data_IF_623191673098
#
_entry.id   IF_623191673098
#
_cell.length_a   1.000
_cell.length_b   1.000
_cell.length_c   1.000
_cell.angle_alpha   90.00
_cell.angle_beta   90.00
_cell.angle_gamma   90.00
#
_symmetry.space_group_name_H-M   'P 1'
#
loop_
_entity.id
_entity.type
_entity.pdbx_description
1 polymer ?
2 non-polymer ?
3 non-polymer ?
#
# COMPACT_ATOMS: atom_id res chain seq x y z
N UNK A 24 -10.12 27.64 -1.95
CA UNK A 24 -11.42 27.02 -2.18
C UNK A 24 -11.37 25.52 -2.14
N UNK A 25 -11.98 24.83 -1.48
CA UNK A 25 -12.01 23.41 -1.20
C UNK A 25 -13.15 22.67 -1.88
N UNK A 26 -12.84 21.60 -2.57
CA UNK A 26 -13.84 20.69 -3.11
C UNK A 26 -13.97 19.44 -2.28
N UNK A 27 -15.14 19.17 -1.76
CA UNK A 27 -15.36 17.97 -0.94
C UNK A 27 -15.99 16.85 -1.78
N UNK A 28 -15.17 15.97 -2.33
CA UNK A 28 -15.65 14.94 -3.27
C UNK A 28 -16.33 13.77 -2.56
N UNK A 29 -17.66 13.66 -2.71
CA UNK A 29 -18.42 12.61 -2.04
C UNK A 29 -19.06 11.63 -3.03
N UNK A 30 -18.38 10.50 -3.30
CA UNK A 30 -18.98 9.51 -4.21
C UNK A 30 -20.00 8.67 -3.46
N UNK A 31 -21.14 8.38 -4.10
CA UNK A 31 -22.25 7.70 -3.44
C UNK A 31 -22.88 6.57 -4.25
N UNK A 32 -23.47 5.62 -3.53
CA UNK A 32 -24.37 4.63 -4.09
C UNK A 32 -25.32 4.29 -2.95
N UNK A 33 -26.62 4.45 -3.21
CA UNK A 33 -27.67 4.22 -2.21
C UNK A 33 -27.35 4.88 -0.85
N UNK A 34 -27.43 6.21 -0.82
CA UNK A 34 -27.10 6.99 0.37
C UNK A 34 -28.03 8.20 0.48
N UNK A 35 -29.27 8.00 0.90
CA UNK A 35 -30.23 9.10 0.93
C UNK A 35 -30.36 9.73 2.30
N UNK A 36 -30.38 8.88 3.33
CA UNK A 36 -30.69 9.32 4.69
C UNK A 36 -29.56 10.03 5.41
N UNK A 37 -28.45 10.21 4.71
CA UNK A 37 -27.29 10.83 5.34
C UNK A 37 -27.01 12.24 4.82
N UNK A 38 -27.29 12.45 3.53
CA UNK A 38 -27.02 13.73 2.85
C UNK A 38 -27.49 14.94 3.64
N UNK A 39 -28.59 14.77 4.37
CA UNK A 39 -29.09 15.82 5.25
C UNK A 39 -28.05 16.08 6.33
N UNK A 40 -27.79 15.04 7.12
CA UNK A 40 -26.85 15.14 8.23
C UNK A 40 -25.45 15.44 7.74
N UNK A 41 -25.02 14.72 6.71
CA UNK A 41 -23.77 14.98 6.02
C UNK A 41 -23.56 16.46 5.77
N UNK A 42 -24.35 17.00 4.84
CA UNK A 42 -24.16 18.38 4.37
C UNK A 42 -24.26 19.39 5.50
N UNK A 43 -25.22 19.18 6.39
CA UNK A 43 -25.37 19.99 7.61
C UNK A 43 -24.05 20.14 8.37
N UNK A 44 -23.36 19.03 8.59
CA UNK A 44 -22.18 19.07 9.44
C UNK A 44 -20.91 19.39 8.66
N UNK A 45 -20.92 19.15 7.35
CA UNK A 45 -19.89 19.67 6.49
C UNK A 45 -19.91 21.20 6.56
N UNK A 46 -21.08 21.77 6.28
CA UNK A 46 -21.32 23.21 6.25
C UNK A 46 -21.03 23.83 7.60
N UNK A 47 -21.39 23.10 8.65
CA UNK A 47 -21.20 23.56 10.02
C UNK A 47 -19.72 23.74 10.32
N UNK A 48 -18.91 22.76 9.90
CA UNK A 48 -17.47 22.73 10.16
C UNK A 48 -16.69 23.68 9.26
N UNK A 49 -17.20 23.86 8.03
CA UNK A 49 -16.59 24.75 7.06
C UNK A 49 -17.28 26.11 6.96
N UNK A 50 -18.00 26.51 8.01
CA UNK A 50 -18.81 27.72 7.93
C UNK A 50 -17.95 28.93 7.56
N UNK A 51 -18.32 29.59 6.46
CA UNK A 51 -17.64 30.79 6.02
C UNK A 51 -16.67 30.59 4.87
N UNK A 52 -15.91 29.50 4.93
CA UNK A 52 -14.85 29.19 3.96
C UNK A 52 -15.39 28.91 2.57
N UNK A 53 -14.56 29.12 1.57
CA UNK A 53 -14.90 28.81 0.19
C UNK A 53 -14.85 27.30 -0.03
N UNK A 54 -16.00 26.65 -0.15
CA UNK A 54 -16.01 25.23 -0.43
C UNK A 54 -17.16 24.83 -1.34
N UNK A 55 -17.02 23.70 -2.03
CA UNK A 55 -18.12 23.10 -2.76
C UNK A 55 -18.29 21.64 -2.33
N UNK A 56 -19.31 20.96 -2.85
CA UNK A 56 -19.45 19.53 -2.70
C UNK A 56 -19.72 18.92 -4.05
N UNK A 57 -18.74 18.22 -4.61
CA UNK A 57 -18.98 17.45 -5.83
C UNK A 57 -19.41 16.00 -5.55
N UNK A 58 -20.70 15.73 -5.73
CA UNK A 58 -21.28 14.40 -5.58
C UNK A 58 -21.25 13.59 -6.88
N UNK A 59 -20.64 12.41 -6.88
CA UNK A 59 -20.68 11.52 -8.07
C UNK A 59 -21.44 10.23 -7.78
N UNK A 60 -22.68 10.15 -8.27
CA UNK A 60 -23.56 9.00 -8.08
C UNK A 60 -23.74 8.19 -9.38
N UNK A 61 -23.56 6.89 -9.28
CA UNK A 61 -23.57 6.02 -10.46
C UNK A 61 -24.96 5.45 -10.76
N UNK A 62 -25.93 6.35 -10.98
CA UNK A 62 -27.31 5.98 -11.32
C UNK A 62 -28.00 5.14 -10.24
N UNK A 63 -27.96 5.62 -8.99
CA UNK A 63 -28.46 4.87 -7.83
C UNK A 63 -29.92 4.45 -7.90
N UNK A 64 -30.20 3.14 -7.81
CA UNK A 64 -31.55 2.67 -7.45
C UNK A 64 -31.88 3.12 -6.03
N UNK A 65 -32.08 4.41 -5.90
CA UNK A 65 -32.18 5.12 -4.63
C UNK A 65 -32.43 6.55 -5.09
N UNK A 66 -32.93 7.41 -4.21
CA UNK A 66 -33.28 8.74 -4.65
C UNK A 66 -32.06 9.66 -4.66
N UNK A 67 -30.93 9.14 -4.21
CA UNK A 67 -29.70 9.90 -3.92
C UNK A 67 -29.30 10.94 -4.96
N UNK A 68 -29.30 10.53 -6.23
CA UNK A 68 -28.85 11.41 -7.30
C UNK A 68 -29.78 12.62 -7.40
N UNK A 69 -31.08 12.39 -7.18
CA UNK A 69 -32.09 13.44 -7.15
C UNK A 69 -32.16 14.20 -5.80
N UNK A 70 -32.05 13.50 -4.68
CA UNK A 70 -32.11 14.14 -3.36
C UNK A 70 -30.95 15.10 -3.12
N UNK A 71 -29.83 14.83 -3.77
CA UNK A 71 -28.65 15.68 -3.64
C UNK A 71 -28.86 16.99 -4.39
N UNK A 72 -29.24 16.86 -5.66
CA UNK A 72 -29.69 18.00 -6.49
C UNK A 72 -30.83 18.78 -5.83
N UNK A 73 -31.60 18.08 -5.01
CA UNK A 73 -32.64 18.66 -4.17
C UNK A 73 -31.99 19.56 -3.11
N UNK A 74 -31.00 19.00 -2.44
CA UNK A 74 -30.38 19.63 -1.26
C UNK A 74 -29.40 20.74 -1.70
N UNK A 75 -29.22 20.87 -3.01
CA UNK A 75 -28.38 21.88 -3.62
C UNK A 75 -28.94 23.30 -3.45
N UNK A 76 -29.97 23.42 -2.62
CA UNK A 76 -30.57 24.72 -2.31
C UNK A 76 -29.98 25.28 -1.02
N UNK A 77 -29.93 24.46 0.02
CA UNK A 77 -29.37 24.85 1.31
C UNK A 77 -27.84 24.90 1.25
N UNK A 78 -27.27 23.99 0.46
CA UNK A 78 -25.84 23.72 0.53
C UNK A 78 -25.20 23.81 -0.86
N UNK A 79 -23.93 24.28 -0.93
CA UNK A 79 -23.18 24.38 -2.19
C UNK A 79 -22.88 23.02 -2.83
N UNK A 80 -23.88 22.39 -3.46
CA UNK A 80 -23.75 21.00 -3.89
C UNK A 80 -23.86 20.76 -5.39
N UNK A 81 -22.76 20.39 -6.03
CA UNK A 81 -22.83 19.94 -7.42
C UNK A 81 -23.09 18.43 -7.50
N UNK A 82 -23.96 18.02 -8.41
CA UNK A 82 -24.34 16.62 -8.49
C UNK A 82 -24.19 16.08 -9.90
N UNK A 83 -23.18 15.24 -10.11
CA UNK A 83 -23.04 14.55 -11.37
C UNK A 83 -23.48 13.11 -11.20
N UNK A 84 -24.40 12.68 -12.06
CA UNK A 84 -24.77 11.28 -12.15
C UNK A 84 -24.25 10.75 -13.49
N UNK A 85 -23.80 9.51 -13.47
CA UNK A 85 -23.33 8.88 -14.69
C UNK A 85 -24.02 7.53 -14.84
N UNK A 86 -24.27 7.17 -16.09
CA UNK A 86 -25.11 6.04 -16.39
C UNK A 86 -24.33 4.91 -17.04
N UNK A 87 -23.06 5.15 -17.35
CA UNK A 87 -22.32 4.21 -18.17
C UNK A 87 -21.01 3.69 -17.56
N UNK A 88 -20.53 4.33 -16.50
CA UNK A 88 -19.28 3.92 -15.86
C UNK A 88 -19.36 4.01 -14.32
N UNK A 89 -19.31 2.88 -13.63
CA UNK A 89 -19.40 2.87 -12.17
C UNK A 89 -18.17 2.28 -11.47
N UNK A 90 -18.13 2.42 -10.15
CA UNK A 90 -16.99 1.99 -9.36
C UNK A 90 -16.49 3.14 -8.51
N UNK A 91 -15.99 2.83 -7.31
CA UNK A 91 -15.58 3.87 -6.37
C UNK A 91 -14.41 4.70 -6.89
N UNK A 92 -13.31 4.04 -7.22
CA UNK A 92 -12.13 4.75 -7.70
C UNK A 92 -12.43 5.43 -9.04
N UNK A 93 -13.24 4.78 -9.86
CA UNK A 93 -13.74 5.40 -11.09
C UNK A 93 -14.38 6.76 -10.79
N UNK A 94 -15.19 6.80 -9.72
CA UNK A 94 -15.90 8.03 -9.36
C UNK A 94 -14.91 9.11 -8.98
N UNK A 95 -14.06 8.81 -8.01
CA UNK A 95 -13.12 9.77 -7.45
C UNK A 95 -12.24 10.39 -8.53
N UNK A 96 -11.83 9.59 -9.52
CA UNK A 96 -11.08 10.11 -10.66
C UNK A 96 -11.88 11.22 -11.35
N UNK A 97 -13.14 10.90 -11.64
CA UNK A 97 -14.06 11.88 -12.20
C UNK A 97 -14.35 12.99 -11.19
N UNK A 98 -14.40 12.64 -9.90
CA UNK A 98 -14.59 13.62 -8.85
C UNK A 98 -13.49 14.67 -8.86
N UNK A 99 -12.31 14.27 -9.35
CA UNK A 99 -11.19 15.19 -9.52
C UNK A 99 -11.44 16.06 -10.76
N UNK A 100 -11.85 15.39 -11.83
CA UNK A 100 -12.10 16.02 -13.13
C UNK A 100 -13.14 17.12 -13.04
N UNK A 101 -14.18 16.86 -12.27
CA UNK A 101 -15.33 17.73 -12.26
C UNK A 101 -15.24 18.77 -11.16
N UNK A 102 -14.18 18.72 -10.37
CA UNK A 102 -14.02 19.67 -9.28
C UNK A 102 -13.41 20.97 -9.79
N UNK A 103 -13.29 21.95 -8.91
CA UNK A 103 -12.71 23.24 -9.28
C UNK A 103 -11.99 23.89 -8.11
N UNK A 104 -11.58 23.08 -7.14
CA UNK A 104 -11.01 23.59 -5.91
C UNK A 104 -9.49 23.55 -5.87
N UNK A 105 -8.90 24.33 -4.97
CA UNK A 105 -7.45 24.35 -4.80
C UNK A 105 -7.01 23.13 -3.98
N UNK A 106 -7.94 22.63 -3.18
CA UNK A 106 -7.74 21.50 -2.27
C UNK A 106 -8.89 20.49 -2.37
N UNK A 107 -8.56 19.22 -2.61
CA UNK A 107 -9.56 18.16 -2.64
C UNK A 107 -9.68 17.47 -1.30
N UNK A 108 -10.90 17.34 -0.81
CA UNK A 108 -11.19 16.48 0.32
C UNK A 108 -12.08 15.34 -0.18
N UNK A 109 -11.61 14.11 0.00
CA UNK A 109 -12.39 12.94 -0.36
C UNK A 109 -12.80 12.19 0.91
N UNK A 110 -14.06 11.75 0.94
CA UNK A 110 -14.63 11.07 2.10
C UNK A 110 -15.81 10.19 1.69
N UNK A 111 -16.44 9.57 2.68
CA UNK A 111 -17.61 8.73 2.45
C UNK A 111 -18.87 9.38 3.03
N UNK A 112 -20.01 9.09 2.39
CA UNK A 112 -21.28 9.73 2.75
C UNK A 112 -21.95 9.16 4.02
N UNK A 113 -21.60 7.95 4.39
CA UNK A 113 -22.27 7.27 5.49
C UNK A 113 -22.08 7.93 6.83
N UNK A 114 -21.08 8.78 6.96
CA UNK A 114 -20.71 9.38 8.23
C UNK A 114 -19.80 8.53 9.12
N UNK A 115 -19.17 7.53 8.56
CA UNK A 115 -18.07 6.89 9.29
C UNK A 115 -16.89 7.84 9.37
N UNK A 116 -16.77 8.68 8.34
CA UNK A 116 -15.82 9.80 8.33
C UNK A 116 -16.48 11.08 8.82
N UNK A 117 -16.02 11.63 9.96
CA UNK A 117 -16.60 12.85 10.54
C UNK A 117 -16.19 14.17 9.85
N UNK A 118 -17.18 14.96 9.35
CA UNK A 118 -16.84 16.22 8.67
C UNK A 118 -16.14 17.24 9.57
N UNK A 119 -16.23 17.06 10.87
CA UNK A 119 -15.59 17.94 11.84
C UNK A 119 -14.06 17.83 11.86
N UNK A 120 -13.49 16.70 11.44
CA UNK A 120 -12.02 16.63 11.38
C UNK A 120 -11.47 17.28 10.10
N UNK A 121 -12.33 17.42 9.08
CA UNK A 121 -11.99 18.11 7.83
C UNK A 121 -11.20 19.43 8.02
N UNK A 122 -11.57 20.24 9.03
CA UNK A 122 -10.75 21.44 9.27
C UNK A 122 -9.31 21.16 9.67
N UNK A 123 -9.04 20.01 10.29
CA UNK A 123 -7.68 19.60 10.65
C UNK A 123 -6.91 19.21 9.40
N UNK A 124 -7.56 18.41 8.57
CA UNK A 124 -7.05 18.01 7.26
C UNK A 124 -6.55 19.16 6.40
N UNK A 125 -7.34 20.24 6.32
CA UNK A 125 -6.93 21.40 5.52
C UNK A 125 -5.88 22.26 6.20
N UNK A 126 -5.99 22.38 7.52
CA UNK A 126 -5.00 23.15 8.27
C UNK A 126 -3.62 22.53 8.06
N UNK A 127 -3.59 21.19 8.12
CA UNK A 127 -2.38 20.43 7.85
C UNK A 127 -1.85 20.69 6.45
N UNK A 128 -2.71 20.54 5.46
CA UNK A 128 -2.39 20.95 4.09
C UNK A 128 -2.00 22.45 4.04
N UNK A 129 -2.53 23.26 4.95
CA UNK A 129 -2.16 24.67 4.89
C UNK A 129 -0.71 24.88 5.35
N UNK A 130 -0.31 24.18 6.41
CA UNK A 130 1.02 24.36 6.97
C UNK A 130 2.11 23.65 6.18
N UNK A 131 1.80 23.29 4.94
CA UNK A 131 2.82 22.82 4.01
C UNK A 131 2.84 21.34 3.61
N UNK A 132 1.87 20.55 4.06
CA UNK A 132 1.85 19.15 3.64
C UNK A 132 1.13 19.02 2.31
N UNK A 133 1.58 18.08 1.50
CA UNK A 133 1.06 17.90 0.15
C UNK A 133 -0.23 17.08 0.11
N UNK A 134 -0.38 16.25 1.15
CA UNK A 134 -1.45 15.24 1.27
C UNK A 134 -1.76 15.06 2.74
N UNK A 135 -3.01 15.24 3.16
CA UNK A 135 -3.32 15.01 4.57
C UNK A 135 -4.28 13.87 4.70
N UNK A 136 -3.79 12.76 5.27
CA UNK A 136 -4.56 11.54 5.39
C UNK A 136 -5.34 11.53 6.69
N UNK A 137 -6.66 11.28 6.60
CA UNK A 137 -7.48 11.03 7.76
C UNK A 137 -7.19 9.61 8.20
N UNK A 138 -6.56 9.45 9.36
CA UNK A 138 -5.98 8.14 9.69
C UNK A 138 -6.51 7.46 10.96
N UNK A 139 -6.97 6.23 10.80
CA UNK A 139 -7.45 5.43 11.94
C UNK A 139 -6.34 5.14 12.93
N UNK A 140 -5.13 4.95 12.43
CA UNK A 140 -4.04 4.34 13.20
C UNK A 140 -2.84 5.24 13.54
N UNK A 141 -3.04 6.54 13.63
CA UNK A 141 -1.99 7.40 14.17
C UNK A 141 -2.27 7.58 15.65
N UNK A 142 -1.33 8.13 16.42
CA UNK A 142 -1.67 8.41 17.80
C UNK A 142 -2.77 9.46 17.82
N UNK A 143 -3.85 9.15 18.53
CA UNK A 143 -5.05 9.96 18.49
C UNK A 143 -6.16 9.19 17.80
N UNK A 144 -5.80 8.46 16.74
CA UNK A 144 -6.76 7.69 15.96
C UNK A 144 -7.46 6.57 16.74
N UNK A 145 -8.68 6.25 16.33
CA UNK A 145 -9.48 5.22 17.01
C UNK A 145 -10.41 4.48 16.07
N UNK A 146 -10.73 3.24 16.42
CA UNK A 146 -11.75 2.51 15.72
C UNK A 146 -12.67 1.96 16.78
N UNK A 147 -13.96 2.16 16.61
CA UNK A 147 -14.89 1.63 17.58
C UNK A 147 -15.98 0.86 16.87
N UNK A 148 -16.76 0.10 17.64
CA UNK A 148 -17.83 -0.78 17.15
C UNK A 148 -17.34 -1.66 15.99
N UNK A 149 -16.03 -1.92 16.00
CA UNK A 149 -15.42 -2.92 15.11
C UNK A 149 -14.87 -4.07 15.96
N UNK A 150 -15.16 -5.32 15.54
CA UNK A 150 -14.68 -6.55 16.20
C UNK A 150 -13.18 -6.73 16.05
N UNK A 151 -12.53 -7.45 16.96
CA UNK A 151 -11.08 -7.64 16.90
C UNK A 151 -10.60 -8.23 15.58
N UNK A 152 -11.26 -9.27 15.08
CA UNK A 152 -10.76 -9.95 13.89
C UNK A 152 -10.93 -9.09 12.62
N UNK A 153 -11.91 -8.19 12.60
CA UNK A 153 -12.06 -7.27 11.46
C UNK A 153 -11.07 -6.11 11.62
N UNK A 154 -10.74 -5.78 13.06
CA UNK A 154 -9.81 -4.71 13.39
C UNK A 154 -8.39 -5.05 12.96
N UNK A 155 -8.06 -6.33 12.94
CA UNK A 155 -6.68 -6.72 12.67
C UNK A 155 -6.48 -7.34 11.28
N UNK A 156 -7.54 -7.65 10.55
CA UNK A 156 -7.34 -7.92 9.14
C UNK A 156 -6.88 -6.60 8.50
N UNK A 157 -7.35 -5.56 9.13
CA UNK A 157 -7.01 -4.23 8.69
C UNK A 157 -5.50 -3.99 8.87
N UNK A 158 -5.04 -4.02 10.03
CA UNK A 158 -3.63 -3.75 10.29
C UNK A 158 -2.73 -4.73 9.54
N UNK A 159 -3.28 -5.88 9.18
CA UNK A 159 -2.52 -6.90 8.48
C UNK A 159 -2.34 -6.60 7.01
N UNK A 160 -3.37 -6.07 6.37
CA UNK A 160 -3.30 -5.68 4.96
C UNK A 160 -2.45 -4.42 4.81
N UNK A 161 -2.81 -3.44 5.52
CA UNK A 161 -1.97 -2.29 5.71
C UNK A 161 -0.50 -2.71 5.86
N UNK A 162 -0.26 -3.80 6.58
CA UNK A 162 1.11 -4.21 6.86
C UNK A 162 1.73 -4.85 5.63
N UNK A 163 0.90 -5.48 4.80
CA UNK A 163 1.41 -6.02 3.56
C UNK A 163 1.76 -4.86 2.65
N UNK A 164 0.94 -3.82 2.69
CA UNK A 164 1.16 -2.65 1.87
C UNK A 164 2.46 -1.97 2.20
N UNK A 165 2.60 -1.58 3.45
CA UNK A 165 3.75 -0.82 3.88
C UNK A 165 5.08 -1.54 3.58
N UNK A 166 5.10 -2.87 3.73
CA UNK A 166 6.31 -3.64 3.49
C UNK A 166 6.61 -3.79 2.00
N UNK A 167 5.56 -4.03 1.23
CA UNK A 167 5.70 -4.39 -0.19
C UNK A 167 5.89 -3.18 -1.09
N UNK A 168 5.42 -2.02 -0.62
CA UNK A 168 5.60 -0.78 -1.36
C UNK A 168 6.42 0.18 -0.48
N UNK A 169 7.76 0.16 -0.65
CA UNK A 169 8.58 0.90 0.31
C UNK A 169 8.37 2.42 0.30
N UNK A 170 7.69 2.94 -0.73
CA UNK A 170 7.33 4.36 -0.77
C UNK A 170 6.50 4.74 0.45
N UNK A 171 5.56 3.87 0.82
CA UNK A 171 4.61 4.11 1.89
C UNK A 171 4.90 3.28 3.15
N UNK A 172 6.15 2.84 3.30
CA UNK A 172 6.58 2.12 4.47
C UNK A 172 6.17 2.83 5.77
N UNK A 173 6.23 4.16 5.77
CA UNK A 173 6.04 4.88 7.02
C UNK A 173 4.62 5.43 7.25
N UNK A 174 3.66 5.05 6.39
CA UNK A 174 2.29 5.53 6.49
C UNK A 174 1.41 4.55 7.25
N UNK A 175 0.89 4.97 8.39
CA UNK A 175 0.08 4.10 9.24
C UNK A 175 -1.25 3.63 8.62
N UNK A 176 -1.98 4.53 7.97
CA UNK A 176 -3.23 4.13 7.32
C UNK A 176 -3.31 4.58 5.87
N UNK A 177 -2.51 3.95 5.01
CA UNK A 177 -2.43 4.34 3.61
C UNK A 177 -3.60 3.85 2.76
N UNK A 178 -4.58 3.18 3.38
CA UNK A 178 -5.74 2.66 2.65
C UNK A 178 -7.02 3.40 2.98
N UNK A 179 -6.90 4.46 3.78
CA UNK A 179 -8.00 5.38 4.10
C UNK A 179 -8.82 5.84 2.88
N UNK A 180 -10.12 6.00 3.10
CA UNK A 180 -11.02 6.52 2.09
C UNK A 180 -11.23 7.99 2.38
N UNK A 181 -10.49 8.50 3.36
CA UNK A 181 -10.69 9.81 3.95
C UNK A 181 -9.38 10.61 3.97
N UNK A 182 -9.23 11.51 3.01
CA UNK A 182 -8.00 12.25 2.87
C UNK A 182 -8.22 13.59 2.15
N UNK A 183 -7.23 14.48 2.27
CA UNK A 183 -7.24 15.77 1.60
C UNK A 183 -5.94 15.88 0.81
N UNK A 184 -6.00 16.41 -0.42
CA UNK A 184 -4.77 16.64 -1.16
C UNK A 184 -4.81 17.94 -1.97
N UNK A 185 -3.66 18.56 -2.12
CA UNK A 185 -3.59 19.68 -3.02
C UNK A 185 -3.92 19.16 -4.41
N UNK A 186 -4.63 19.98 -5.19
CA UNK A 186 -5.04 19.64 -6.55
C UNK A 186 -3.86 19.20 -7.45
N UNK A 187 -2.68 19.74 -7.14
CA UNK A 187 -1.48 19.48 -7.94
C UNK A 187 -1.00 18.03 -7.89
N UNK A 188 -1.22 17.37 -6.76
CA UNK A 188 -0.70 16.03 -6.50
C UNK A 188 -1.15 15.04 -7.57
N UNK A 189 -2.42 15.17 -7.96
CA UNK A 189 -3.07 14.19 -8.83
C UNK A 189 -3.41 14.72 -10.21
N UNK A 190 -2.88 15.88 -10.57
CA UNK A 190 -3.13 16.41 -11.90
C UNK A 190 -1.93 16.13 -12.80
N UNK A 191 -2.24 15.75 -14.04
CA UNK A 191 -1.23 15.27 -14.96
C UNK A 191 -0.80 13.84 -14.62
N UNK A 192 -1.62 13.16 -13.80
CA UNK A 192 -1.31 11.79 -13.38
C UNK A 192 -2.41 10.82 -13.82
N UNK A 193 -1.87 9.63 -14.55
CA UNK A 193 -2.94 8.69 -14.84
C UNK A 193 -3.14 7.72 -13.65
N UNK A 194 -4.12 8.21 -12.76
CA UNK A 194 -4.61 7.34 -11.71
C UNK A 194 -5.40 6.22 -12.39
N UNK A 195 -5.44 5.05 -11.77
CA UNK A 195 -6.12 3.91 -12.39
C UNK A 195 -7.55 3.74 -11.89
N UNK A 196 -8.50 3.71 -12.82
CA UNK A 196 -9.93 3.60 -12.53
C UNK A 196 -10.27 2.34 -11.73
N UNK A 197 -9.67 1.19 -12.08
CA UNK A 197 -9.98 -0.10 -11.45
C UNK A 197 -9.52 -0.18 -10.00
N UNK A 198 -8.45 0.54 -9.69
CA UNK A 198 -7.66 0.26 -8.52
C UNK A 198 -8.50 0.26 -7.28
N UNK A 199 -8.17 -0.64 -6.67
CA UNK A 199 -9.02 -0.96 -5.54
C UNK A 199 -9.19 0.20 -4.59
N UNK A 200 -8.10 0.83 -4.25
CA UNK A 200 -8.16 1.97 -3.37
C UNK A 200 -7.39 3.11 -4.03
N UNK A 201 -8.03 4.29 -4.13
CA UNK A 201 -7.51 5.39 -4.92
C UNK A 201 -6.35 6.12 -4.22
N UNK A 202 -6.48 6.23 -2.64
CA UNK A 202 -5.42 6.91 -1.88
C UNK A 202 -4.06 6.26 -2.14
N UNK A 203 -4.10 4.94 -2.39
CA UNK A 203 -2.92 4.15 -2.71
C UNK A 203 -2.32 4.47 -4.05
N UNK A 204 -3.19 4.54 -5.06
CA UNK A 204 -2.80 4.95 -6.40
C UNK A 204 -2.01 6.26 -6.30
N UNK A 205 -2.54 7.14 -5.44
CA UNK A 205 -2.06 8.50 -5.28
C UNK A 205 -0.71 8.58 -4.57
N UNK A 206 -0.54 7.76 -3.52
CA UNK A 206 0.70 7.75 -2.74
C UNK A 206 1.85 7.20 -3.57
N UNK A 207 1.51 6.39 -4.56
CA UNK A 207 2.49 5.76 -5.44
C UNK A 207 2.77 6.57 -6.71
N UNK A 208 1.72 7.14 -7.28
CA UNK A 208 1.82 7.72 -8.61
C UNK A 208 1.69 9.24 -8.60
N UNK A 209 1.32 9.78 -7.45
CA UNK A 209 1.14 11.21 -7.28
C UNK A 209 2.44 11.95 -7.03
N UNK A 210 2.37 13.28 -7.17
CA UNK A 210 3.50 14.19 -6.99
C UNK A 210 3.48 14.88 -5.64
N UNK A 211 4.42 14.54 -4.75
CA UNK A 211 4.43 15.15 -3.43
C UNK A 211 5.73 14.95 -2.67
N UNK A 212 5.88 15.70 -1.59
CA UNK A 212 7.11 15.70 -0.80
C UNK A 212 6.79 15.58 0.68
N UNK A 213 5.54 15.80 1.03
CA UNK A 213 5.16 15.73 2.43
C UNK A 213 3.77 15.10 2.57
N UNK A 214 3.63 14.24 3.57
CA UNK A 214 2.37 13.62 3.90
C UNK A 214 2.26 13.65 5.39
N UNK A 215 1.17 14.14 5.92
CA UNK A 215 0.93 13.93 7.34
C UNK A 215 -0.22 12.95 7.50
N UNK A 216 -0.52 12.60 8.73
CA UNK A 216 -1.70 11.81 9.00
C UNK A 216 -2.40 12.41 10.17
N UNK A 217 -3.71 12.59 10.04
CA UNK A 217 -4.51 13.15 11.11
C UNK A 217 -5.33 12.05 11.82
N UNK A 218 -5.24 12.02 13.15
CA UNK A 218 -6.02 11.11 13.97
C UNK A 218 -7.52 11.35 13.89
N UNK A 219 -8.30 10.35 13.54
CA UNK A 219 -9.74 10.46 13.71
C UNK A 219 -10.32 9.16 14.30
N UNK A 220 -11.64 9.13 14.48
CA UNK A 220 -12.28 7.94 15.03
C UNK A 220 -13.21 7.38 13.97
N UNK A 221 -13.17 6.08 13.78
CA UNK A 221 -14.05 5.48 12.82
C UNK A 221 -15.37 5.25 13.51
N UNK A 222 -16.42 5.85 12.96
CA UNK A 222 -17.71 6.02 13.61
C UNK A 222 -18.54 4.79 13.99
N UNK A 223 -19.83 5.00 14.28
CA UNK A 223 -20.74 3.91 14.62
C UNK A 223 -21.40 3.34 13.37
N UNK A 229 -22.34 -6.95 8.72
CA UNK A 229 -21.82 -6.76 7.38
C UNK A 229 -20.42 -7.36 7.24
N UNK A 230 -20.22 -8.13 6.17
CA UNK A 230 -18.94 -8.78 5.91
C UNK A 230 -18.44 -8.45 4.49
N UNK A 231 -17.24 -8.94 4.17
CA UNK A 231 -16.69 -8.81 2.82
C UNK A 231 -15.95 -10.09 2.45
N UNK A 232 -16.34 -10.70 1.34
CA UNK A 232 -15.83 -12.02 0.96
C UNK A 232 -14.34 -11.99 0.68
N UNK A 233 -13.75 -13.17 0.50
CA UNK A 233 -12.32 -13.30 0.28
C UNK A 233 -11.92 -12.97 -1.15
N UNK A 234 -12.89 -12.51 -1.94
CA UNK A 234 -12.62 -12.18 -3.33
C UNK A 234 -12.05 -10.77 -3.47
N UNK A 235 -12.54 -9.85 -2.66
CA UNK A 235 -11.97 -8.50 -2.61
C UNK A 235 -10.56 -8.52 -2.05
N UNK A 236 -10.24 -9.54 -1.23
CA UNK A 236 -8.89 -9.69 -0.71
C UNK A 236 -7.92 -9.94 -1.84
N UNK A 237 -8.25 -10.83 -2.76
CA UNK A 237 -7.48 -10.89 -3.99
C UNK A 237 -7.53 -9.57 -4.76
N UNK A 238 -8.62 -8.81 -4.66
CA UNK A 238 -8.70 -7.56 -5.41
C UNK A 238 -7.75 -6.52 -4.84
N UNK A 239 -7.67 -6.46 -3.51
CA UNK A 239 -6.73 -5.59 -2.83
C UNK A 239 -5.30 -6.03 -3.15
N UNK A 240 -5.04 -7.33 -3.02
CA UNK A 240 -3.72 -7.86 -3.36
C UNK A 240 -3.40 -7.65 -4.84
N UNK A 241 -4.41 -7.71 -5.70
CA UNK A 241 -4.18 -7.57 -7.14
C UNK A 241 -3.77 -6.14 -7.45
N UNK A 242 -4.27 -5.22 -6.63
CA UNK A 242 -3.93 -3.78 -6.72
C UNK A 242 -2.46 -3.61 -6.36
N UNK A 243 -2.07 -4.23 -5.25
CA UNK A 243 -0.71 -4.13 -4.74
C UNK A 243 0.29 -4.75 -5.70
N UNK A 244 -0.09 -5.83 -6.37
CA UNK A 244 0.75 -6.40 -7.40
C UNK A 244 0.89 -5.40 -8.54
N UNK A 245 -0.17 -4.66 -8.82
CA UNK A 245 -0.15 -3.68 -9.91
C UNK A 245 0.73 -2.48 -9.57
N UNK A 246 0.56 -1.94 -8.38
CA UNK A 246 1.41 -0.86 -7.89
C UNK A 246 2.86 -1.29 -7.95
N UNK A 247 3.11 -2.55 -7.60
CA UNK A 247 4.45 -3.13 -7.58
C UNK A 247 5.11 -3.16 -8.95
N UNK A 248 4.36 -3.61 -9.96
CA UNK A 248 4.88 -3.55 -11.33
C UNK A 248 5.21 -2.10 -11.74
N UNK A 249 4.33 -1.16 -11.39
CA UNK A 249 4.58 0.25 -11.67
C UNK A 249 5.84 0.74 -10.94
N UNK A 250 5.92 0.49 -9.64
CA UNK A 250 7.06 0.92 -8.84
C UNK A 250 8.39 0.29 -9.29
N UNK A 251 8.31 -0.87 -9.95
CA UNK A 251 9.51 -1.57 -10.42
C UNK A 251 9.97 -2.70 -9.50
N UNK A 252 9.28 -2.87 -8.37
CA UNK A 252 9.64 -3.91 -7.42
C UNK A 252 9.48 -5.27 -8.03
N UNK A 253 8.44 -5.48 -8.83
CA UNK A 253 8.26 -6.77 -9.49
C UNK A 253 9.46 -7.04 -10.38
N UNK A 254 9.95 -5.99 -11.04
CA UNK A 254 11.13 -6.12 -11.89
C UNK A 254 12.35 -6.53 -11.05
N UNK A 255 12.55 -5.85 -9.93
CA UNK A 255 13.67 -6.15 -9.05
C UNK A 255 13.66 -7.59 -8.56
N UNK A 256 12.48 -8.02 -8.11
CA UNK A 256 12.30 -9.35 -7.57
C UNK A 256 12.69 -10.43 -8.58
N UNK A 257 12.27 -10.25 -9.83
CA UNK A 257 12.66 -11.16 -10.91
C UNK A 257 14.18 -11.31 -11.04
N UNK A 258 14.86 -10.18 -11.13
CA UNK A 258 16.30 -10.20 -11.27
C UNK A 258 16.95 -10.81 -10.02
N UNK A 259 16.36 -10.55 -8.87
CA UNK A 259 16.90 -11.03 -7.61
C UNK A 259 16.87 -12.58 -7.62
N UNK A 260 15.80 -13.10 -8.20
CA UNK A 260 15.57 -14.53 -8.35
C UNK A 260 16.51 -15.17 -9.34
N UNK A 261 16.83 -14.44 -10.39
CA UNK A 261 17.79 -14.91 -11.39
C UNK A 261 19.19 -15.00 -10.79
N UNK A 262 19.53 -14.11 -9.87
CA UNK A 262 20.77 -14.25 -9.14
C UNK A 262 20.71 -15.45 -8.20
N UNK A 263 19.55 -15.64 -7.56
CA UNK A 263 19.33 -16.66 -6.55
C UNK A 263 19.64 -18.02 -7.13
N UNK A 264 19.14 -18.22 -8.35
CA UNK A 264 19.45 -19.39 -9.13
C UNK A 264 20.93 -19.42 -9.46
N UNK A 265 21.46 -18.27 -9.89
CA UNK A 265 22.88 -18.16 -10.19
C UNK A 265 23.73 -18.58 -8.97
N UNK A 266 23.25 -18.27 -7.77
CA UNK A 266 23.94 -18.63 -6.55
C UNK A 266 23.83 -20.11 -6.27
N UNK A 267 22.61 -20.62 -6.41
CA UNK A 267 22.36 -22.05 -6.24
C UNK A 267 23.30 -22.87 -7.15
N UNK A 268 23.68 -22.30 -8.29
CA UNK A 268 24.64 -22.95 -9.18
C UNK A 268 26.09 -22.84 -8.68
N UNK A 269 26.53 -21.63 -8.35
CA UNK A 269 27.90 -21.38 -7.90
C UNK A 269 28.23 -22.12 -6.61
N UNK A 270 27.20 -22.31 -5.78
CA UNK A 270 27.34 -23.09 -4.55
C UNK A 270 27.77 -24.52 -4.84
N UNK A 271 27.07 -25.14 -5.78
CA UNK A 271 27.34 -26.51 -6.19
C UNK A 271 28.68 -26.63 -6.93
N UNK A 272 28.90 -25.74 -7.89
CA UNK A 272 30.10 -25.80 -8.71
C UNK A 272 31.38 -25.75 -7.93
N UNK A 273 31.39 -24.97 -6.86
CA UNK A 273 32.57 -24.88 -6.00
C UNK A 273 32.67 -26.09 -5.07
N UNK A 274 31.53 -26.68 -4.74
CA UNK A 274 31.50 -27.86 -3.88
C UNK A 274 32.21 -29.04 -4.56
N UNK A 275 31.75 -29.36 -5.76
CA UNK A 275 32.36 -30.37 -6.62
C UNK A 275 33.86 -30.11 -6.79
N UNK A 276 34.18 -28.86 -7.07
CA UNK A 276 35.56 -28.44 -7.29
C UNK A 276 36.40 -28.62 -6.02
N UNK A 277 35.74 -28.63 -4.86
CA UNK A 277 36.45 -28.78 -3.59
C UNK A 277 36.55 -30.24 -3.12
N UNK A 278 35.49 -31.04 -3.30
CA UNK A 278 35.54 -32.43 -2.85
C UNK A 278 36.56 -33.22 -3.66
N UNK A 279 36.65 -32.90 -4.95
CA UNK A 279 37.54 -33.59 -5.86
C UNK A 279 39.00 -33.23 -5.63
N UNK A 280 39.23 -32.11 -4.95
CA UNK A 280 40.60 -31.70 -4.64
C UNK A 280 40.98 -32.10 -3.21
N UNK A 281 40.29 -33.10 -2.69
CA UNK A 281 40.64 -33.69 -1.41
C UNK A 281 40.16 -32.90 -0.21
N UNK A 282 39.19 -32.02 -0.43
CA UNK A 282 38.54 -31.36 0.68
C UNK A 282 37.29 -32.15 1.04
N UNK A 283 37.25 -32.67 2.27
CA UNK A 283 36.09 -33.45 2.74
C UNK A 283 34.83 -32.61 2.58
N UNK A 284 33.81 -33.14 1.90
CA UNK A 284 32.57 -32.42 1.66
C UNK A 284 32.12 -31.59 2.85
N UNK A 285 32.35 -32.09 4.05
CA UNK A 285 31.87 -31.43 5.25
C UNK A 285 32.68 -30.18 5.56
N UNK A 286 33.92 -30.16 5.12
CA UNK A 286 34.68 -28.92 5.13
C UNK A 286 34.31 -28.14 3.88
N UNK A 287 34.16 -28.85 2.76
CA UNK A 287 33.96 -28.23 1.45
C UNK A 287 32.75 -27.32 1.38
N UNK A 288 31.62 -27.78 1.92
CA UNK A 288 30.36 -27.05 1.84
C UNK A 288 30.49 -25.59 2.32
N UNK A 289 31.39 -25.35 3.25
CA UNK A 289 31.48 -24.06 3.92
C UNK A 289 32.07 -22.94 3.01
N UNK A 290 33.26 -23.15 2.41
CA UNK A 290 33.66 -22.17 1.41
C UNK A 290 32.68 -22.09 0.25
N UNK A 291 32.04 -23.23 -0.06
CA UNK A 291 31.11 -23.30 -1.16
C UNK A 291 29.94 -22.34 -0.94
N UNK A 292 29.29 -22.46 0.22
CA UNK A 292 28.16 -21.60 0.52
C UNK A 292 28.60 -20.14 0.64
N UNK A 293 29.81 -19.91 1.14
CA UNK A 293 30.26 -18.55 1.38
C UNK A 293 30.61 -17.82 0.09
N UNK A 294 31.18 -18.55 -0.87
CA UNK A 294 31.42 -17.94 -2.17
C UNK A 294 30.08 -17.76 -2.87
N UNK A 295 29.11 -18.57 -2.47
CA UNK A 295 27.77 -18.49 -3.03
C UNK A 295 27.03 -17.25 -2.54
N UNK A 296 27.28 -16.89 -1.28
CA UNK A 296 26.70 -15.69 -0.70
C UNK A 296 27.37 -14.48 -1.32
N UNK A 297 28.67 -14.61 -1.60
CA UNK A 297 29.41 -13.51 -2.20
C UNK A 297 28.96 -13.30 -3.63
N UNK A 298 28.93 -14.37 -4.42
CA UNK A 298 28.44 -14.26 -5.79
C UNK A 298 27.11 -13.52 -5.79
N UNK A 299 26.18 -14.00 -4.97
CA UNK A 299 24.87 -13.38 -4.86
C UNK A 299 24.92 -11.89 -4.55
N UNK A 300 25.84 -11.48 -3.67
CA UNK A 300 25.95 -10.10 -3.28
C UNK A 300 26.36 -9.24 -4.47
N UNK A 301 27.46 -9.66 -5.11
CA UNK A 301 27.97 -9.01 -6.32
C UNK A 301 26.86 -8.66 -7.32
N UNK A 302 26.25 -9.68 -7.91
CA UNK A 302 25.27 -9.47 -8.98
C UNK A 302 24.05 -8.68 -8.54
N UNK A 303 23.68 -8.76 -7.26
CA UNK A 303 22.51 -8.00 -6.80
C UNK A 303 22.86 -6.53 -6.67
N UNK A 304 24.13 -6.27 -6.33
CA UNK A 304 24.61 -4.91 -6.08
C UNK A 304 24.96 -4.15 -7.36
N UNK A 305 24.91 -4.83 -8.49
CA UNK A 305 25.24 -4.21 -9.77
C UNK A 305 24.16 -4.51 -10.80
N UNK A 306 23.11 -5.18 -10.39
CA UNK A 306 21.99 -5.42 -11.29
C UNK A 306 20.71 -4.99 -10.59
N UNK A 307 20.24 -5.84 -9.68
CA UNK A 307 18.93 -5.68 -9.04
C UNK A 307 18.75 -4.40 -8.23
N UNK A 308 19.74 -4.05 -7.42
CA UNK A 308 19.67 -2.86 -6.56
C UNK A 308 20.79 -1.89 -6.90
N UNK A 309 21.13 -1.83 -8.17
CA UNK A 309 22.19 -0.99 -8.61
C UNK A 309 21.85 0.45 -8.28
N UNK A 310 20.58 0.78 -8.44
CA UNK A 310 20.10 2.13 -8.23
C UNK A 310 20.22 2.67 -6.83
N UNK A 311 19.98 1.84 -5.84
CA UNK A 311 19.77 2.34 -4.51
C UNK A 311 20.85 2.08 -3.49
N UNK A 312 22.06 1.87 -3.97
CA UNK A 312 23.21 1.60 -3.09
C UNK A 312 23.59 2.82 -2.27
N UNK A 313 23.98 2.58 -1.03
CA UNK A 313 24.36 3.64 -0.11
C UNK A 313 25.49 3.14 0.77
N UNK A 314 26.38 4.05 1.14
CA UNK A 314 27.38 3.77 2.13
C UNK A 314 28.41 2.73 1.75
N UNK A 315 29.11 2.25 2.77
CA UNK A 315 30.16 1.27 2.63
C UNK A 315 29.68 0.07 1.83
N UNK A 316 30.51 -0.45 0.95
CA UNK A 316 30.15 -1.68 0.32
C UNK A 316 30.27 -2.79 1.35
N UNK A 317 31.19 -2.61 2.31
CA UNK A 317 31.40 -3.59 3.38
C UNK A 317 30.16 -3.72 4.24
N UNK A 318 29.57 -2.58 4.59
CA UNK A 318 28.39 -2.57 5.43
C UNK A 318 27.20 -3.16 4.68
N UNK A 319 27.20 -3.04 3.36
CA UNK A 319 26.13 -3.65 2.58
C UNK A 319 26.37 -5.15 2.51
N UNK A 320 27.63 -5.54 2.41
CA UNK A 320 28.00 -6.94 2.35
C UNK A 320 27.58 -7.68 3.63
N UNK A 321 27.96 -7.13 4.78
CA UNK A 321 27.59 -7.70 6.05
C UNK A 321 26.07 -7.81 6.20
N UNK A 322 25.37 -6.80 5.69
CA UNK A 322 23.90 -6.79 5.71
C UNK A 322 23.36 -7.99 4.96
N UNK A 323 23.76 -8.12 3.71
CA UNK A 323 23.41 -9.28 2.89
C UNK A 323 23.60 -10.64 3.59
N UNK A 324 24.65 -10.77 4.39
CA UNK A 324 24.89 -12.02 5.10
C UNK A 324 23.75 -12.35 6.06
N UNK A 325 23.40 -11.38 6.91
CA UNK A 325 22.27 -11.47 7.83
C UNK A 325 20.96 -11.82 7.11
N UNK A 326 20.89 -11.49 5.82
CA UNK A 326 19.67 -11.76 5.08
C UNK A 326 19.69 -13.16 4.54
N UNK A 327 20.88 -13.62 4.16
CA UNK A 327 21.05 -14.97 3.71
C UNK A 327 20.65 -15.88 4.87
N UNK A 328 21.32 -15.68 6.00
CA UNK A 328 21.06 -16.38 7.23
C UNK A 328 19.61 -16.35 7.61
N UNK A 329 18.98 -15.18 7.49
CA UNK A 329 17.56 -15.12 7.84
C UNK A 329 16.73 -15.98 6.91
N UNK A 330 17.07 -15.97 5.63
CA UNK A 330 16.36 -16.77 4.66
C UNK A 330 16.44 -18.28 4.96
N UNK A 331 17.55 -18.69 5.53
CA UNK A 331 17.83 -20.09 5.77
C UNK A 331 17.08 -20.57 7.01
N UNK A 332 17.26 -19.87 8.13
CA UNK A 332 16.47 -20.11 9.33
C UNK A 332 14.96 -20.19 9.02
N UNK A 333 14.48 -19.40 8.08
CA UNK A 333 13.07 -19.42 7.71
C UNK A 333 12.75 -20.68 6.92
N UNK A 334 13.56 -21.01 5.93
CA UNK A 334 13.36 -22.21 5.14
C UNK A 334 13.15 -23.45 6.05
N UNK A 335 14.18 -23.75 6.85
CA UNK A 335 14.11 -24.66 7.97
C UNK A 335 12.78 -24.68 8.74
N UNK A 336 12.44 -23.57 9.40
CA UNK A 336 11.31 -23.56 10.32
C UNK A 336 10.02 -23.83 9.59
N UNK A 337 9.91 -23.24 8.41
CA UNK A 337 8.69 -23.32 7.59
C UNK A 337 8.52 -24.77 7.10
N UNK A 338 9.65 -25.39 6.81
CA UNK A 338 9.64 -26.73 6.31
C UNK A 338 9.12 -27.74 7.35
N UNK A 339 9.68 -27.66 8.55
CA UNK A 339 9.29 -28.55 9.64
C UNK A 339 7.87 -28.31 10.12
N UNK A 340 7.45 -27.06 10.13
CA UNK A 340 6.12 -26.75 10.62
C UNK A 340 5.10 -27.23 9.61
N UNK A 341 5.45 -27.15 8.33
CA UNK A 341 4.57 -27.72 7.33
C UNK A 341 4.55 -29.23 7.45
N UNK A 342 5.70 -29.85 7.71
CA UNK A 342 5.74 -31.31 7.77
C UNK A 342 4.81 -31.81 8.87
N UNK A 343 4.99 -31.24 10.06
CA UNK A 343 4.23 -31.62 11.23
C UNK A 343 2.73 -31.36 11.04
N UNK A 344 2.38 -30.57 10.04
CA UNK A 344 0.96 -30.35 9.72
C UNK A 344 0.46 -31.37 8.71
N UNK A 345 1.35 -32.23 8.25
CA UNK A 345 0.96 -33.29 7.34
C UNK A 345 1.09 -32.95 5.87
N UNK A 346 1.89 -31.95 5.56
CA UNK A 346 2.12 -31.56 4.18
C UNK A 346 3.21 -32.43 3.58
N UNK A 347 3.02 -32.78 2.32
CA UNK A 347 3.97 -33.58 1.56
C UNK A 347 5.35 -32.92 1.54
N UNK A 348 6.39 -33.69 1.85
CA UNK A 348 7.74 -33.16 2.02
C UNK A 348 8.22 -32.32 0.85
N UNK A 349 7.73 -32.57 -0.36
CA UNK A 349 8.17 -31.79 -1.51
C UNK A 349 7.48 -30.44 -1.54
N UNK A 350 6.18 -30.44 -1.31
CA UNK A 350 5.47 -29.18 -1.17
C UNK A 350 6.08 -28.39 -0.02
N UNK A 351 6.26 -29.05 1.11
CA UNK A 351 6.80 -28.40 2.30
C UNK A 351 8.21 -27.88 2.07
N UNK A 352 9.02 -28.64 1.33
CA UNK A 352 10.37 -28.20 0.97
C UNK A 352 10.35 -27.02 -0.01
N UNK A 353 9.37 -27.04 -0.90
CA UNK A 353 9.25 -26.04 -1.94
C UNK A 353 8.69 -24.74 -1.36
N UNK A 354 7.68 -24.83 -0.51
CA UNK A 354 7.14 -23.64 0.14
C UNK A 354 8.22 -23.02 1.02
N UNK A 355 9.12 -23.86 1.53
CA UNK A 355 10.24 -23.40 2.33
C UNK A 355 11.17 -22.48 1.53
N UNK A 356 11.41 -22.86 0.29
CA UNK A 356 12.36 -22.15 -0.56
C UNK A 356 11.76 -20.82 -1.04
N UNK A 357 10.48 -20.88 -1.38
CA UNK A 357 9.74 -19.75 -1.91
C UNK A 357 9.53 -18.64 -0.87
N UNK A 358 9.29 -19.01 0.39
CA UNK A 358 9.17 -17.98 1.43
C UNK A 358 10.54 -17.56 1.91
N UNK A 359 11.55 -18.21 1.39
CA UNK A 359 12.91 -17.93 1.80
C UNK A 359 13.44 -16.82 0.92
N UNK A 360 13.16 -16.92 -0.37
CA UNK A 360 13.51 -15.88 -1.29
C UNK A 360 12.71 -14.67 -0.88
N UNK A 361 11.45 -14.92 -0.50
CA UNK A 361 10.56 -13.90 0.01
C UNK A 361 11.19 -13.06 1.10
N UNK A 362 11.55 -13.68 2.22
CA UNK A 362 12.13 -12.94 3.35
C UNK A 362 13.49 -12.37 3.00
N UNK A 363 14.31 -13.11 2.26
CA UNK A 363 15.64 -12.60 1.89
C UNK A 363 15.50 -11.30 1.13
N UNK A 364 14.54 -11.24 0.21
CA UNK A 364 14.31 -10.04 -0.59
C UNK A 364 13.95 -8.84 0.29
N UNK A 365 12.78 -8.92 0.92
CA UNK A 365 12.32 -7.95 1.90
C UNK A 365 13.42 -7.34 2.76
N UNK A 366 14.28 -8.17 3.36
CA UNK A 366 15.30 -7.66 4.27
C UNK A 366 16.34 -6.91 3.47
N UNK A 367 16.71 -7.48 2.33
CA UNK A 367 17.67 -6.85 1.46
C UNK A 367 17.13 -5.48 1.05
N UNK A 368 15.85 -5.45 0.69
CA UNK A 368 15.18 -4.24 0.20
C UNK A 368 15.03 -3.14 1.25
N UNK A 369 14.88 -3.54 2.51
CA UNK A 369 14.64 -2.60 3.61
C UNK A 369 15.81 -2.41 4.54
N UNK A 370 16.90 -3.14 4.33
CA UNK A 370 18.02 -3.06 5.27
C UNK A 370 19.34 -2.92 4.50
N UNK A 371 19.71 -3.97 3.76
CA UNK A 371 20.91 -3.94 2.93
C UNK A 371 20.91 -2.75 1.97
N UNK A 372 19.89 -2.66 1.13
CA UNK A 372 19.71 -1.50 0.24
C UNK A 372 18.53 -0.64 0.68
N UNK A 373 18.52 -0.23 1.95
CA UNK A 373 17.43 0.56 2.51
C UNK A 373 17.23 1.96 1.85
N UNK A 374 15.97 2.36 1.73
CA UNK A 374 15.60 3.68 1.23
C UNK A 374 14.48 4.33 2.06
#
# INVERSE_FOLDING_TARGET
>A
MHHHHHHSSGVDLGTENLYFQSMKVSVIIPTYNERENLEELFSRIDNALQGLNYEIVVVDDDSPDRTWEKAQELSSKYPVKVIRRTKEKGLSSAVIRGFKEASGDVFVVMDADLQHPPEVIPKLIEAIKNGSDIAIGSRYVKGGKVENWPFYRKLISKGAIMVGRIALPKIRDIKDPVSGFFALRKEVVEGVELNPIGFKILMEILIKGKYSKVVEVPFTFGIRARGESKLKGKTIFEYLRHIYRLMKWEGEIDRIVKFSIVGLSGILVNEGFLWLFVNLGIPKEIAVIPAVELSILNNFFWNDIWTFKDIRRGSIFSRLLKFHIAALSGAVVNFIVYWILLFLGIHYLIANLVGIVLSFGVRYVINRHVTWAT
#
